data_IF_330587312292
#
_entry.id   IF_330587312292
#
_cell.length_a   1.000
_cell.length_b   1.000
_cell.length_c   1.000
_cell.angle_alpha   90.00
_cell.angle_beta   90.00
_cell.angle_gamma   90.00
#
_symmetry.space_group_name_H-M   'P 1'
#
loop_
_entity.id
_entity.type
_entity.pdbx_description
1 polymer ?
#
# COMPACT_ATOMS: atom_id res chain seq x y z
N UNK A 1 -12.69 10.58 13.53
CA UNK A 1 -11.17 10.63 13.14
C UNK A 1 -10.88 9.07 12.42
N UNK A 2 -10.74 8.54 11.14
CA UNK A 2 -10.80 7.65 10.44
C UNK A 2 -9.44 7.31 10.41
N UNK A 3 -8.98 6.39 10.34
CA UNK A 3 -7.33 5.46 10.06
C UNK A 3 -7.89 4.66 9.23
N UNK A 4 -7.40 4.29 8.03
CA UNK A 4 -7.59 3.26 7.39
C UNK A 4 -5.47 2.52 7.00
N UNK A 5 -5.52 1.69 7.32
CA UNK A 5 -4.34 -0.03 7.49
C UNK A 5 -4.28 -0.33 5.62
N UNK A 6 -3.50 0.29 4.46
CA UNK A 6 -2.87 -0.02 3.65
C UNK A 6 -1.91 -1.48 3.86
N UNK A 7 -2.34 -2.36 3.04
CA UNK A 7 -1.42 -3.15 3.02
C UNK A 7 -0.91 -3.16 1.52
N UNK A 8 0.24 -2.80 1.26
CA UNK A 8 1.26 -2.87 0.08
C UNK A 8 1.19 -4.66 -0.96
N UNK A 9 0.55 -4.78 -1.08
CA UNK A 9 0.41 -6.06 -1.94
C UNK A 9 0.39 -5.95 -3.80
N UNK A 10 0.78 -7.08 -3.94
CA UNK A 10 1.26 -7.19 -5.46
C UNK A 10 -0.21 -8.65 -5.67
N UNK A 11 -1.02 -8.27 -6.36
CA UNK A 11 -2.21 -8.79 -6.49
C UNK A 11 -1.76 -9.65 -7.89
N UNK A 12 -2.05 -11.15 -7.99
CA UNK A 12 -2.25 -11.09 -9.76
C UNK A 12 -3.33 -11.72 -9.87
N UNK A 13 -4.57 -11.48 -11.17
CA UNK A 13 -5.75 -11.37 -10.89
C UNK A 13 -5.97 -12.60 -12.16
N UNK A 14 -6.27 -13.56 -11.14
CA UNK A 14 -7.01 -15.37 -12.34
C UNK A 14 -8.60 -14.79 -12.05
N UNK A 15 -9.42 -15.13 -12.87
CA UNK A 15 -11.04 -14.51 -12.96
C UNK A 15 -11.90 -15.06 -12.12
N UNK A 16 -10.63 -16.16 -11.40
CA UNK A 16 -11.83 -16.76 -10.13
C UNK A 16 -10.64 -16.64 -8.72
N UNK A 17 -9.59 -16.06 -8.79
CA UNK A 17 -8.74 -16.59 -7.81
C UNK A 17 -7.67 -14.95 -7.59
N UNK A 18 -7.69 -14.19 -6.81
CA UNK A 18 -6.98 -13.47 -6.56
C UNK A 18 -5.60 -13.95 -5.56
N UNK A 19 -4.50 -13.63 -6.16
CA UNK A 19 -3.29 -14.06 -4.98
C UNK A 19 -2.93 -12.83 -4.91
N UNK A 20 -2.28 -12.61 -3.66
CA UNK A 20 -1.69 -11.61 -3.17
C UNK A 20 -0.22 -11.75 -2.25
N UNK A 21 0.86 -11.66 -2.87
CA UNK A 21 1.80 -12.18 -2.11
C UNK A 21 1.83 -11.11 -1.11
N UNK A 22 2.58 -11.20 0.22
CA UNK A 22 2.32 -10.35 1.59
C UNK A 22 3.43 -9.60 1.16
N UNK A 23 3.87 -8.23 1.71
CA UNK A 23 5.24 -7.34 1.41
C UNK A 23 5.31 -6.98 2.91
N UNK A 24 6.17 -7.03 3.75
CA UNK A 24 6.67 -6.29 5.01
C UNK A 24 5.92 -5.12 4.85
N UNK A 25 5.55 -4.22 4.45
CA UNK A 25 5.75 -2.49 3.94
C UNK A 25 4.41 -2.43 4.38
N UNK A 26 3.58 -1.96 5.02
CA UNK A 26 2.33 -1.06 5.36
C UNK A 26 2.47 0.29 5.19
N UNK A 27 0.79 0.68 4.87
CA UNK A 27 1.03 2.04 5.01
C UNK A 27 -0.34 2.55 5.58
N UNK A 28 -0.23 3.66 6.45
CA UNK A 28 -1.42 4.30 7.60
C UNK A 28 -2.20 5.42 7.18
N UNK A 29 -3.25 5.29 6.48
CA UNK A 29 -3.64 7.02 6.16
C UNK A 29 -4.55 7.42 7.05
N UNK A 30 -4.26 8.70 7.13
CA UNK A 30 -5.01 9.65 8.16
C UNK A 30 -5.27 10.77 7.19
N UNK A 31 -7.01 10.54 6.89
CA UNK A 31 -7.89 11.53 5.79
C UNK A 31 -7.54 13.00 6.16
N UNK A 32 -7.12 13.60 4.73
CA UNK A 32 -6.96 14.71 5.16
C UNK A 32 -5.82 15.49 5.61
N UNK A 33 -4.88 14.81 6.19
CA UNK A 33 -3.61 15.09 6.79
C UNK A 33 -2.63 14.56 6.96
N UNK A 34 -2.73 13.08 6.58
CA UNK A 34 -0.97 12.78 6.53
C UNK A 34 -1.38 10.90 6.06
N UNK A 35 0.11 10.29 5.55
CA UNK A 35 0.06 9.30 5.22
C UNK A 35 1.55 8.92 5.99
N UNK A 36 1.85 7.51 6.84
CA UNK A 36 2.90 6.74 7.17
C UNK A 36 3.23 5.35 6.44
N UNK A 37 4.62 5.72 6.44
CA UNK A 37 4.70 4.55 5.75
C UNK A 37 5.35 3.35 7.14
N UNK A 38 4.98 2.81 7.33
CA UNK A 38 5.37 1.74 8.73
C UNK A 38 6.40 0.50 8.02
N UNK A 39 6.88 -0.30 8.61
CA UNK A 39 7.35 -1.63 9.02
C UNK A 39 8.84 -1.93 7.51
N UNK A 40 9.24 -0.66 7.27
CA UNK A 40 10.54 0.12 6.56
C UNK A 40 11.68 -1.07 7.45
N UNK A 41 11.69 -1.10 8.86
CA UNK A 41 13.21 -2.40 9.29
C UNK A 41 12.35 -3.32 8.99
N UNK A 42 11.33 -4.14 8.83
CA UNK A 42 11.23 -5.40 8.66
C UNK A 42 11.37 -5.45 7.18
N UNK A 43 10.75 -4.87 5.65
CA UNK A 43 11.18 -4.69 4.59
C UNK A 43 13.33 -5.15 4.42
N UNK A 44 14.07 -3.97 5.53
CA UNK A 44 15.53 -4.39 5.47
C UNK A 44 15.58 -5.96 5.96
N UNK A 45 14.95 -6.12 7.06
CA UNK A 45 15.29 -7.72 7.54
C UNK A 45 15.12 -8.52 6.84
N UNK A 46 14.20 -8.73 6.06
CA UNK A 46 14.06 -9.94 5.44
C UNK A 46 14.78 -9.42 3.86
N UNK A 47 15.49 -8.38 3.42
CA UNK A 47 16.46 -8.87 2.21
C UNK A 47 17.39 -9.05 2.79
N UNK A 48 17.73 -8.51 4.09
CA UNK A 48 18.94 -9.12 4.81
C UNK A 48 19.33 -9.88 4.88
N UNK A 49 17.97 -10.93 5.57
CA UNK A 49 18.01 -12.57 5.78
C UNK A 49 17.75 -13.15 4.48
N UNK A 50 17.66 -12.54 3.03
CA UNK A 50 17.40 -12.93 1.97
C UNK A 50 16.01 -14.08 1.68
N UNK A 51 14.99 -13.86 2.90
CA UNK A 51 14.08 -14.09 2.54
C UNK A 51 12.86 -13.19 1.52
N UNK A 52 13.47 -11.77 1.06
CA UNK A 52 13.07 -11.36 -0.09
C UNK A 52 14.40 -11.27 -1.22
N UNK A 53 13.94 -11.24 -2.17
CA UNK A 53 15.37 -10.71 -2.98
C UNK A 53 15.55 -9.26 -3.29
N UNK A 54 16.70 -8.15 -3.47
CA UNK A 54 16.95 -7.02 -3.57
C UNK A 54 15.96 -6.29 -4.36
N UNK A 55 15.95 -7.15 -5.74
CA UNK A 55 14.43 -6.45 -6.65
C UNK A 55 13.27 -6.56 -5.79
N UNK A 56 12.60 -7.61 -5.34
CA UNK A 56 11.32 -7.23 -4.57
C UNK A 56 11.97 -6.12 -3.70
N UNK A 57 12.38 -5.77 -2.77
CA UNK A 57 12.97 -5.15 -1.96
C UNK A 57 12.29 -3.80 -2.80
N UNK A 58 13.31 -3.51 -4.04
CA UNK A 58 12.94 -2.27 -4.39
C UNK A 58 12.20 -1.94 -4.76
N UNK A 59 11.31 -2.97 -5.38
CA UNK A 59 9.46 -2.86 -5.70
C UNK A 59 8.93 -2.28 -4.57
N UNK A 60 8.99 -2.90 -3.53
CA UNK A 60 8.19 -2.86 -2.40
C UNK A 60 8.62 -1.19 -1.79
N UNK A 61 9.44 -0.62 -2.04
CA UNK A 61 9.83 0.98 -1.72
C UNK A 61 9.07 1.83 -2.57
N UNK A 62 9.44 1.00 -4.09
CA UNK A 62 8.68 2.25 -5.41
C UNK A 62 7.36 2.28 -5.07
N UNK A 63 6.47 1.17 -4.62
CA UNK A 63 5.21 0.78 -4.90
C UNK A 63 4.51 2.08 -3.35
N UNK A 64 5.39 1.97 -2.11
CA UNK A 64 5.23 2.73 -1.26
C UNK A 64 5.50 4.13 -1.31
N UNK A 65 6.52 4.56 -2.26
CA UNK A 65 6.79 6.42 -2.60
C UNK A 65 5.64 6.48 -4.04
N UNK A 66 5.01 5.60 -4.57
CA UNK A 66 3.89 6.01 -5.39
C UNK A 66 2.97 6.28 -5.00
N UNK A 67 2.60 5.53 -3.60
CA UNK A 67 1.39 5.32 -2.88
C UNK A 67 1.02 6.90 -2.04
N UNK A 68 2.24 7.41 -1.79
CA UNK A 68 2.37 8.21 -1.06
C UNK A 68 1.62 9.42 -2.05
N UNK A 69 2.68 9.52 -3.17
CA UNK A 69 2.52 10.53 -3.96
C UNK A 69 1.50 10.84 -4.74
N UNK A 70 0.97 9.37 -4.86
CA UNK A 70 -1.04 9.28 -5.26
C UNK A 70 -1.77 10.07 -3.68
N UNK A 71 -1.50 9.50 -2.81
CA UNK A 71 -2.24 9.91 -1.69
C UNK A 71 -1.93 11.55 -1.22
N UNK A 72 -1.25 11.87 -1.32
CA UNK A 72 -0.58 13.52 -1.41
C UNK A 72 -1.10 14.78 -2.19
N UNK A 73 -1.31 13.79 -3.27
CA UNK A 73 -2.04 14.87 -5.03
C UNK A 73 -3.35 14.91 -4.40
N UNK A 74 -4.03 13.73 -3.37
CA UNK A 74 -5.40 13.92 -3.06
C UNK A 74 -5.70 13.86 -1.61
N UNK A 75 -4.82 14.53 -1.34
CA UNK A 75 -5.42 15.41 -0.11
C UNK A 75 -5.41 14.14 0.85
N UNK A 76 -4.39 13.17 0.77
CA UNK A 76 -4.76 12.63 1.86
C UNK A 76 -5.79 11.21 1.93
N UNK A 77 -6.90 11.65 1.15
CA UNK A 77 -8.09 10.95 0.52
C UNK A 77 -7.38 9.82 0.08
N UNK A 78 -8.05 8.57 0.52
CA UNK A 78 -7.68 7.28 0.40
C UNK A 78 -8.78 6.94 -1.10
N UNK A 79 -10.47 7.46 -0.81
CA UNK A 79 -11.44 7.21 -1.98
C UNK A 79 -11.21 8.04 -2.72
N UNK A 80 -10.78 9.30 -2.76
CA UNK A 80 -10.69 10.20 -4.01
C UNK A 80 -9.41 9.46 -4.69
N UNK A 81 -8.43 9.13 -3.98
CA UNK A 81 -6.98 8.50 -5.08
C UNK A 81 -7.03 7.45 -5.54
N UNK A 82 -8.25 6.30 -5.11
CA UNK A 82 -8.53 5.07 -5.62
C UNK A 82 -9.44 5.14 -6.79
N UNK A 83 -10.27 6.30 -6.78
CA UNK A 83 -11.89 6.32 -7.84
C UNK A 83 -10.66 7.23 -8.71
N UNK A 84 -9.79 8.08 -8.97
CA UNK A 84 -9.24 9.32 -9.19
C UNK A 84 -8.41 7.99 -10.81
N UNK A 85 -8.03 6.49 -9.75
CA UNK A 85 -7.12 5.77 -10.79
C UNK A 85 -8.48 4.22 -11.17
N UNK A 86 -9.53 4.65 -11.08
CA UNK A 86 -10.29 3.68 -11.58
C UNK A 86 -11.12 2.60 -10.81
N UNK A 87 -11.06 2.78 -9.44
CA UNK A 87 -10.89 1.84 -8.05
C UNK A 87 -12.17 2.68 -7.41
N UNK A 88 -13.37 2.33 -7.36
CA UNK A 88 -14.60 2.15 -6.71
C UNK A 88 -14.72 1.54 -5.40
N UNK A 89 -14.36 2.03 -3.85
CA UNK A 89 -14.76 1.17 -3.44
C UNK A 89 -15.86 1.48 -2.10
N UNK A 90 -16.43 0.40 -1.80
CA UNK A 90 -17.44 0.33 -0.97
C UNK A 90 -17.09 -0.02 0.61
N UNK A 91 -17.68 0.19 1.23
CA UNK A 91 -17.28 0.23 2.96
C UNK A 91 -18.56 -0.33 3.16
N UNK A 92 -18.50 -1.83 4.32
CA UNK A 92 -19.71 -1.73 4.81
C UNK A 92 -19.56 -0.84 6.15
N UNK A 93 -20.98 0.17 6.34
CA UNK A 93 -21.07 0.74 7.57
C UNK A 93 -20.37 2.28 7.34
N UNK A 94 -20.28 2.69 6.24
CA UNK A 94 -20.03 4.03 5.71
C UNK A 94 -21.54 4.41 4.93
#
# INVERSE_FOLDING_TARGET
MWFYPVNMAFATEHPVLAHSEYRPVEAMVRTGEAVEVDDVDELLAAVRHGLLSPDVGEEAVRTALSTVEGLSRNGYDLDRWLAGNGLELTWRGA
#
